data_IF_975911693343
#
_entry.id   IF_975911693343
#
_cell.length_a   1.000
_cell.length_b   1.000
_cell.length_c   1.000
_cell.angle_alpha   90.00
_cell.angle_beta   90.00
_cell.angle_gamma   90.00
#
_symmetry.space_group_name_H-M   'P 1'
#
loop_
_entity.id
_entity.type
_entity.pdbx_description
1 polymer ?
#
# COMPACT_ATOMS: atom_id res chain seq x y z
N UNK A 1 -54.63 -31.81 36.75
CA UNK A 1 -54.20 -31.05 37.63
C UNK A 1 -54.21 -29.52 37.72
N UNK A 2 -55.09 -28.66 38.55
CA UNK A 2 -54.53 -28.81 40.19
C UNK A 2 -53.26 -28.30 40.41
N UNK A 3 -53.08 -27.13 41.53
CA UNK A 3 -53.86 -26.23 41.97
C UNK A 3 -52.39 -25.37 42.82
N UNK A 4 -52.46 -24.03 43.26
CA UNK A 4 -53.26 -22.72 43.14
C UNK A 4 -52.17 -21.86 42.83
N UNK A 5 -52.28 -20.20 42.65
CA UNK A 5 -51.75 -19.16 43.14
C UNK A 5 -52.20 -18.84 44.87
N UNK A 6 -52.25 -17.59 44.84
CA UNK A 6 -52.21 -16.22 44.10
C UNK A 6 -51.04 -15.04 44.78
N UNK A 7 -51.15 -13.78 44.49
CA UNK A 7 -50.39 -12.80 44.65
C UNK A 7 -50.26 -11.98 46.02
N UNK A 8 -49.24 -11.55 45.96
CA UNK A 8 -48.99 -10.00 46.60
C UNK A 8 -47.78 -9.36 46.05
N UNK A 9 -47.44 -8.36 45.71
CA UNK A 9 -48.12 -6.91 45.76
C UNK A 9 -47.15 -6.06 46.35
N UNK A 10 -46.64 -4.58 46.13
CA UNK A 10 -46.06 -3.93 46.09
C UNK A 10 -45.18 -2.60 45.58
N UNK A 11 -45.66 -1.67 45.37
CA UNK A 11 -44.92 -0.25 45.00
C UNK A 11 -44.33 0.73 45.35
N UNK A 12 -43.38 0.89 44.32
CA UNK A 12 -42.81 2.90 44.63
C UNK A 12 -41.73 3.19 43.75
N UNK A 13 -42.48 4.32 43.53
CA UNK A 13 -41.79 5.31 43.01
C UNK A 13 -41.20 6.09 43.72
N UNK A 14 -40.05 6.98 43.19
CA UNK A 14 -39.55 8.22 43.19
C UNK A 14 -38.10 8.87 42.72
N UNK A 15 -38.02 9.75 41.77
CA UNK A 15 -36.97 10.88 42.09
C UNK A 15 -35.55 10.73 41.50
N UNK A 16 -35.13 11.01 40.44
CA UNK A 16 -33.78 11.95 40.57
C UNK A 16 -34.34 13.45 40.89
N UNK A 17 -33.79 14.59 41.14
CA UNK A 17 -32.93 15.19 40.46
C UNK A 17 -31.78 15.74 41.05
N UNK A 18 -30.77 17.09 40.73
CA UNK A 18 -29.35 16.65 40.44
C UNK A 18 -28.51 17.76 40.53
N UNK A 19 -27.06 17.95 40.28
CA UNK A 19 -26.35 19.32 39.94
C UNK A 19 -25.14 19.47 41.02
N UNK A 20 -24.30 19.56 40.16
CA UNK A 20 -22.53 20.02 39.86
C UNK A 20 -21.89 20.39 41.00
N UNK A 21 -20.99 21.79 41.26
CA UNK A 21 -19.67 21.47 41.18
C UNK A 21 -18.45 22.08 42.11
N UNK A 22 -17.52 21.98 41.66
CA UNK A 22 -16.21 22.24 41.99
C UNK A 22 -14.91 21.32 42.72
N UNK A 23 -13.67 22.01 42.74
CA UNK A 23 -13.00 23.19 42.37
C UNK A 23 -11.41 23.01 42.47
N UNK A 24 -10.90 23.83 42.27
CA UNK A 24 -9.39 24.07 42.00
C UNK A 24 -8.48 23.73 43.23
N UNK A 25 -6.95 23.70 43.92
CA UNK A 25 -5.90 24.14 42.50
C UNK A 25 -4.41 23.32 43.12
N UNK A 26 -3.92 23.52 41.85
CA UNK A 26 -2.48 23.78 42.09
C UNK A 26 -1.72 22.45 40.88
N UNK A 27 -0.69 22.65 40.13
CA UNK A 27 0.62 23.67 40.09
C UNK A 27 1.42 23.16 39.38
N UNK A 28 2.23 24.38 38.08
CA UNK A 28 2.80 24.46 37.25
C UNK A 28 4.04 24.25 37.68
N UNK A 29 4.96 23.94 36.96
CA UNK A 29 5.51 24.44 35.05
C UNK A 29 6.49 23.47 34.74
N UNK A 30 6.39 23.15 33.48
CA UNK A 30 7.10 22.34 32.67
C UNK A 30 6.78 22.11 31.21
N UNK A 31 6.95 23.29 30.68
CA UNK A 31 5.93 23.36 28.95
C UNK A 31 7.01 22.58 27.72
N UNK A 32 5.74 21.49 27.43
CA UNK A 32 5.46 21.01 25.69
C UNK A 32 5.44 22.01 24.53
N UNK A 33 6.57 22.27 23.86
CA UNK A 33 5.97 23.12 22.27
C UNK A 33 4.77 22.40 21.60
N UNK A 34 3.63 23.29 21.11
CA UNK A 34 3.06 22.68 20.62
C UNK A 34 3.51 23.11 19.10
N UNK A 35 3.98 21.17 18.61
CA UNK A 35 4.79 21.00 17.11
C UNK A 35 3.80 21.01 15.83
N UNK A 36 3.30 22.50 15.81
CA UNK A 36 2.09 22.76 14.52
C UNK A 36 2.82 22.44 13.42
N UNK A 37 2.37 20.85 12.70
CA UNK A 37 2.81 20.75 11.31
C UNK A 37 2.88 21.44 10.45
N UNK A 38 3.82 21.85 9.88
CA UNK A 38 3.98 23.18 8.76
C UNK A 38 4.50 21.84 6.91
N UNK A 39 3.75 21.86 6.63
CA UNK A 39 3.35 21.37 5.18
C UNK A 39 5.07 21.92 4.47
N UNK A 40 5.83 21.16 3.49
CA UNK A 40 6.45 22.08 2.98
C UNK A 40 6.04 22.53 1.76
N UNK A 41 6.64 23.63 1.35
CA UNK A 41 6.53 24.45 0.90
C UNK A 41 6.44 24.08 -0.99
N UNK A 42 5.61 23.60 -1.45
CA UNK A 42 5.21 23.09 -2.55
C UNK A 42 4.74 24.15 -3.82
N UNK A 43 5.77 25.01 -4.02
CA UNK A 43 5.29 26.37 -4.43
C UNK A 43 4.62 26.25 -5.94
N UNK A 44 3.20 26.49 -5.72
CA UNK A 44 2.26 26.94 -6.51
C UNK A 44 2.39 28.64 -6.55
N UNK A 45 3.22 29.47 -7.48
CA UNK A 45 3.09 31.01 -7.76
C UNK A 45 3.02 31.16 -9.00
N UNK A 46 1.57 31.62 -9.74
CA UNK A 46 1.48 32.08 -10.83
C UNK A 46 1.78 32.45 -11.86
N UNK A 47 1.70 31.20 -12.89
CA UNK A 47 2.00 31.45 -14.15
C UNK A 47 1.04 32.59 -14.80
N UNK A 48 1.76 34.11 -14.55
CA UNK A 48 0.46 34.96 -15.69
C UNK A 48 1.81 35.91 -15.39
N UNK A 49 2.51 36.71 -16.59
CA UNK A 49 2.86 37.67 -16.65
C UNK A 49 4.16 37.59 -16.63
N UNK A 50 5.14 37.98 -17.81
CA UNK A 50 5.98 39.14 -18.05
C UNK A 50 5.94 39.17 -19.79
N UNK A 51 6.54 40.22 -19.96
CA UNK A 51 6.01 40.58 -21.27
C UNK A 51 7.99 41.07 -22.15
N UNK A 52 8.15 40.42 -23.53
CA UNK A 52 8.91 41.08 -24.52
C UNK A 52 10.29 40.81 -23.94
N UNK A 53 10.85 40.29 -25.05
CA UNK A 53 12.31 40.47 -25.27
C UNK A 53 12.67 40.38 -26.93
N UNK A 54 13.49 41.68 -27.31
CA UNK A 54 13.05 41.31 -28.94
C UNK A 54 14.37 40.53 -29.61
N UNK A 55 13.90 40.30 -30.66
CA UNK A 55 14.84 39.90 -32.11
C UNK A 55 15.60 39.40 -31.79
N UNK A 56 16.23 38.44 -32.80
CA UNK A 56 16.77 38.20 -33.88
C UNK A 56 15.86 37.40 -35.29
N UNK A 57 16.11 37.62 -36.01
CA UNK A 57 16.70 36.96 -37.62
C UNK A 57 17.91 36.52 -37.83
N UNK A 58 18.23 34.80 -38.37
CA UNK A 58 18.84 34.99 -39.55
C UNK A 58 18.35 34.25 -39.90
N UNK A 59 17.92 34.73 -41.36
CA UNK A 59 17.53 33.61 -42.62
C UNK A 59 19.12 32.85 -42.76
N UNK A 60 19.22 31.71 -43.36
CA UNK A 60 20.01 31.29 -45.21
C UNK A 60 19.06 30.32 -46.05
N UNK A 61 19.25 30.44 -46.95
CA UNK A 61 18.25 30.02 -48.03
C UNK A 61 19.38 29.18 -48.94
N UNK A 62 18.40 28.12 -49.40
CA UNK A 62 19.14 27.12 -50.88
C UNK A 62 19.77 26.16 -50.35
N UNK A 63 19.23 24.85 -51.47
CA UNK A 63 20.02 23.69 -51.35
C UNK A 63 18.56 22.63 -52.02
N UNK A 64 17.97 22.70 -53.34
CA UNK A 64 16.75 22.28 -53.73
C UNK A 64 17.94 20.68 -54.40
N UNK A 65 17.77 19.73 -54.52
CA UNK A 65 17.84 18.30 -55.77
C UNK A 65 16.91 17.27 -55.00
N UNK A 66 16.51 16.72 -56.25
CA UNK A 66 15.30 15.81 -55.95
C UNK A 66 15.82 14.14 -56.23
N UNK A 67 15.32 13.18 -55.68
CA UNK A 67 14.83 11.67 -56.13
C UNK A 67 15.98 10.83 -57.21
N UNK A 68 16.66 9.91 -56.43
CA UNK A 68 15.73 8.38 -56.54
C UNK A 68 16.12 7.26 -55.65
N UNK A 69 15.17 6.15 -55.59
CA UNK A 69 15.27 5.22 -54.47
C UNK A 69 16.10 4.71 -55.07
N UNK A 70 17.23 3.57 -54.06
CA UNK A 70 18.12 2.39 -53.87
C UNK A 70 17.84 1.88 -52.89
N UNK A 71 17.42 0.09 -53.07
CA UNK A 71 16.97 -0.87 -52.08
C UNK A 71 18.65 -1.88 -51.41
N UNK A 72 18.71 -2.13 -50.17
CA UNK A 72 19.51 -2.64 -49.52
C UNK A 72 20.07 -2.69 -48.39
N UNK A 73 19.16 -2.74 -47.40
CA UNK A 73 19.93 -3.57 -45.79
C UNK A 73 20.80 -4.79 -46.21
N UNK A 74 21.67 -4.83 -45.60
CA UNK A 74 21.28 -5.03 -43.75
C UNK A 74 22.54 -4.93 -42.53
N UNK A 75 22.01 -4.61 -42.04
CA UNK A 75 22.93 -4.68 -40.60
C UNK A 75 22.90 -3.37 -39.64
N UNK A 76 22.29 -3.05 -38.88
CA UNK A 76 22.68 -2.15 -37.77
C UNK A 76 22.36 -3.08 -36.17
N UNK A 77 23.18 -2.97 -35.49
CA UNK A 77 22.51 -3.02 -33.81
C UNK A 77 22.78 -1.84 -33.29
N UNK A 78 21.74 -1.72 -32.64
CA UNK A 78 21.82 -0.35 -31.81
C UNK A 78 22.70 -0.44 -30.64
N UNK A 79 23.59 0.28 -30.14
CA UNK A 79 24.31 0.65 -29.26
C UNK A 79 24.13 1.24 -28.06
N UNK A 80 23.70 0.87 -27.32
CA UNK A 80 23.58 2.11 -25.90
C UNK A 80 22.05 2.88 -25.11
N UNK A 81 21.26 1.46 -24.88
CA UNK A 81 21.29 2.28 -23.76
C UNK A 81 21.50 1.52 -22.59
N UNK A 82 22.56 1.79 -21.94
CA UNK A 82 22.90 1.18 -20.78
C UNK A 82 22.75 1.69 -19.69
N UNK A 83 22.28 1.50 -18.53
CA UNK A 83 21.23 2.12 -17.40
C UNK A 83 22.20 2.64 -16.82
N UNK A 84 22.32 3.76 -16.49
CA UNK A 84 23.45 4.29 -15.56
C UNK A 84 24.08 4.06 -14.15
N UNK A 85 25.17 3.62 -13.61
CA UNK A 85 25.59 2.74 -12.72
C UNK A 85 24.29 2.59 -11.57
N UNK A 86 23.84 1.35 -11.55
CA UNK A 86 22.99 0.86 -10.42
C UNK A 86 23.24 1.33 -9.02
N UNK A 87 22.16 1.59 -8.83
CA UNK A 87 22.45 2.04 -7.05
C UNK A 87 22.79 0.72 -6.18
N UNK A 88 23.82 0.82 -5.15
CA UNK A 88 24.09 -0.76 -5.13
C UNK A 88 23.38 -1.48 -3.86
N UNK A 89 22.83 -0.74 -3.26
CA UNK A 89 21.36 -1.09 -2.41
C UNK A 89 20.13 -0.76 -2.90
N UNK A 90 19.05 -2.08 -3.05
CA UNK A 90 17.83 -1.81 -3.69
C UNK A 90 16.93 -1.27 -2.57
N UNK A 91 17.41 -0.92 -1.44
CA UNK A 91 16.50 -0.29 -0.26
C UNK A 91 16.94 0.77 0.75
N UNK A 92 16.31 1.44 1.29
CA UNK A 92 17.07 2.77 1.21
C UNK A 92 15.82 3.01 2.90
N UNK A 93 16.38 3.22 3.99
CA UNK A 93 15.76 4.35 4.61
C UNK A 93 14.58 5.44 4.65
N UNK A 94 13.92 5.90 5.25
CA UNK A 94 13.33 7.26 5.26
C UNK A 94 12.53 7.44 6.79
N UNK A 95 12.46 9.42 6.74
CA UNK A 95 11.45 9.45 7.34
C UNK A 95 10.11 8.85 7.47
N UNK A 96 9.52 8.82 8.87
CA UNK A 96 8.68 7.56 8.64
C UNK A 96 7.85 8.72 9.83
N UNK A 97 5.98 8.69 9.52
CA UNK A 97 5.08 8.47 10.76
C UNK A 97 4.76 7.03 10.67
N UNK A 98 4.60 6.83 12.36
CA UNK A 98 4.56 5.58 12.57
C UNK A 98 3.15 5.70 13.58
N UNK A 99 1.46 5.21 13.26
CA UNK A 99 0.73 5.81 14.48
C UNK A 99 0.84 5.30 15.79
N UNK A 100 0.70 6.32 16.15
CA UNK A 100 0.69 5.68 17.91
C UNK A 100 -0.12 4.74 18.57
N UNK A 101 0.21 4.20 19.30
CA UNK A 101 -0.45 3.05 20.50
C UNK A 101 -2.21 3.16 20.55
N UNK A 102 -2.02 4.77 21.04
CA UNK A 102 -3.20 4.85 21.75
C UNK A 102 -4.40 5.24 20.37
N UNK A 103 -3.70 5.28 19.29
CA UNK A 103 -4.31 5.51 17.98
C UNK A 103 -4.86 4.10 17.10
N UNK A 104 -3.88 3.23 17.11
CA UNK A 104 -3.80 1.93 16.18
C UNK A 104 -5.24 1.52 15.77
N UNK A 105 -5.94 1.47 16.90
CA UNK A 105 -7.23 0.36 16.62
C UNK A 105 -8.25 1.65 16.34
N UNK A 106 -8.19 2.96 15.98
CA UNK A 106 -8.93 4.13 15.39
C UNK A 106 -8.96 4.27 14.60
N UNK A 107 -7.50 3.77 13.76
CA UNK A 107 -7.02 4.43 12.53
C UNK A 107 -6.70 3.29 11.67
N UNK A 108 -6.34 2.06 12.22
CA UNK A 108 -6.31 0.77 11.31
C UNK A 108 -7.37 0.29 11.27
N UNK A 109 -7.72 -0.36 10.02
CA UNK A 109 -8.63 -1.61 9.46
C UNK A 109 -7.90 -2.87 9.50
N UNK A 110 -8.65 -4.14 9.44
CA UNK A 110 -8.48 -5.09 8.29
C UNK A 110 -8.16 -4.66 6.93
N UNK A 111 -7.80 -5.80 5.94
CA UNK A 111 -7.66 -5.13 4.34
C UNK A 111 -8.81 -5.39 3.99
N UNK A 112 -8.73 -4.13 2.99
CA UNK A 112 -9.79 -3.12 2.25
C UNK A 112 -10.40 -4.14 1.42
N UNK A 113 -9.89 -4.96 0.94
CA UNK A 113 -10.45 -6.38 -0.24
C UNK A 113 -11.15 -7.34 0.52
N UNK A 114 -11.12 -7.16 2.12
CA UNK A 114 -11.67 -8.09 3.09
C UNK A 114 -12.97 -8.23 2.91
N UNK A 115 -13.50 -6.51 3.25
CA UNK A 115 -15.15 -6.14 3.45
C UNK A 115 -16.04 -5.84 1.83
N UNK A 116 -17.00 -6.29 2.02
CA UNK A 116 -18.08 -5.49 0.94
C UNK A 116 -18.01 -3.84 0.76
N UNK A 117 -17.89 -2.74 -0.21
CA UNK A 117 -18.37 -2.06 0.42
C UNK A 117 -19.77 -0.96 0.81
N UNK A 118 -20.77 -1.74 1.47
CA UNK A 118 -21.54 -2.10 2.59
C UNK A 118 -20.60 -1.70 3.55
N UNK A 119 -19.93 -2.59 4.12
CA UNK A 119 -19.15 -2.81 5.30
C UNK A 119 -18.03 -2.01 5.70
N UNK A 120 -17.52 -1.74 4.60
CA UNK A 120 -16.66 -0.27 4.25
C UNK A 120 -17.52 0.97 4.90
N UNK A 121 -18.09 1.08 4.38
CA UNK A 121 -19.12 2.66 4.63
C UNK A 121 -19.54 2.90 5.98
N UNK A 122 -20.12 1.49 6.86
CA UNK A 122 -20.68 1.22 7.95
C UNK A 122 -19.51 1.26 9.24
N UNK A 123 -18.40 0.76 8.71
CA UNK A 123 -17.11 0.97 9.39
C UNK A 123 -17.23 2.70 9.32
N UNK A 124 -16.83 3.30 8.43
CA UNK A 124 -16.14 4.37 7.73
C UNK A 124 -17.33 5.19 8.90
N UNK A 125 -18.60 5.38 8.74
CA UNK A 125 -19.70 6.10 9.46
C UNK A 125 -19.57 6.00 10.73
N UNK A 126 -19.18 4.88 11.26
CA UNK A 126 -19.14 4.67 12.96
C UNK A 126 -17.65 4.82 13.43
N UNK A 127 -16.67 5.35 12.63
CA UNK A 127 -15.50 6.13 13.02
C UNK A 127 -14.91 7.16 12.17
N UNK A 128 -15.00 8.29 11.91
CA UNK A 128 -14.21 9.46 11.30
C UNK A 128 -13.05 9.55 11.15
N UNK A 129 -12.18 8.56 11.82
CA UNK A 129 -10.47 8.52 11.70
C UNK A 129 -10.29 7.33 11.15
N UNK A 130 -11.16 6.43 10.46
CA UNK A 130 -10.32 4.95 10.14
C UNK A 130 -10.22 5.68 8.44
N UNK A 131 -8.78 4.89 8.28
CA UNK A 131 -8.30 4.59 7.46
C UNK A 131 -8.96 4.69 5.96
N UNK A 132 -10.00 3.93 6.12
CA UNK A 132 -11.17 3.44 4.96
C UNK A 132 -11.69 4.73 4.20
N UNK A 133 -11.58 5.92 4.69
CA UNK A 133 -11.68 7.42 4.21
C UNK A 133 -10.62 7.42 3.65
N UNK A 134 -9.61 7.99 4.05
CA UNK A 134 -8.28 7.75 2.87
C UNK A 134 -8.49 6.92 2.02
N UNK A 135 -8.04 5.45 1.92
CA UNK A 135 -7.64 4.49 0.97
C UNK A 135 -9.37 4.14 0.14
N UNK A 136 -10.44 5.05 0.32
CA UNK A 136 -11.49 5.03 -0.73
C UNK A 136 -11.68 5.35 -2.14
N UNK A 137 -12.45 3.71 -2.74
CA UNK A 137 -12.57 4.52 -3.88
C UNK A 137 -13.98 4.71 -4.77
N UNK A 138 -13.85 4.42 -6.20
CA UNK A 138 -15.54 4.58 -6.46
C UNK A 138 -16.24 3.62 -6.41
N UNK A 139 -16.04 2.03 -5.56
CA UNK A 139 -17.27 1.59 -5.43
C UNK A 139 -17.20 1.58 -4.17
N UNK A 140 -17.43 2.49 -3.23
CA UNK A 140 -17.70 2.92 -1.97
C UNK A 140 -18.58 3.94 -2.03
N UNK A 141 -18.91 4.80 -3.22
CA UNK A 141 -19.43 6.06 -3.44
C UNK A 141 -20.76 5.82 -4.08
N UNK A 142 -21.55 6.88 -3.92
CA UNK A 142 -22.85 6.44 -4.06
C UNK A 142 -22.86 6.42 -6.02
N UNK A 143 -23.89 6.05 -6.79
CA UNK A 143 -24.09 5.23 -8.20
C UNK A 143 -23.79 6.39 -9.00
N UNK A 144 -24.22 7.89 -8.42
CA UNK A 144 -24.08 9.15 -9.35
C UNK A 144 -23.06 9.64 -9.14
N UNK A 145 -22.26 9.09 -8.20
CA UNK A 145 -21.30 10.33 -7.33
C UNK A 145 -19.66 9.56 -8.24
N UNK A 146 -19.97 8.44 -8.80
CA UNK A 146 -18.39 7.61 -8.96
C UNK A 146 -18.16 7.98 -10.59
N UNK A 147 -18.14 9.11 -11.15
CA UNK A 147 -17.54 9.42 -12.14
C UNK A 147 -17.03 10.83 -11.42
N UNK A 148 -17.16 11.38 -10.22
CA UNK A 148 -16.43 12.60 -9.64
C UNK A 148 -15.43 11.83 -8.65
N UNK A 149 -14.01 11.92 -9.61
CA UNK A 149 -12.95 11.60 -9.20
C UNK A 149 -12.11 12.72 -8.01
N UNK A 150 -12.30 13.67 -8.64
CA UNK A 150 -11.66 14.49 -7.88
C UNK A 150 -12.41 15.46 -6.44
N UNK A 151 -13.97 14.90 -6.21
CA UNK A 151 -14.52 15.20 -5.17
C UNK A 151 -14.24 13.60 -3.88
N UNK A 152 -14.15 12.56 -4.61
CA UNK A 152 -13.78 11.72 -4.03
C UNK A 152 -12.35 11.88 -3.33
N UNK A 153 -11.27 12.47 -4.22
CA UNK A 153 -9.66 12.07 -3.98
C UNK A 153 -9.35 13.27 -2.77
N UNK A 154 -10.37 14.32 -2.87
CA UNK A 154 -10.72 16.04 -1.95
C UNK A 154 -11.02 15.15 -0.73
N UNK A 155 -11.65 14.07 -0.66
CA UNK A 155 -12.21 13.50 0.31
C UNK A 155 -11.18 12.60 1.06
N UNK A 156 -10.97 11.96 0.66
CA UNK A 156 -9.42 11.26 0.45
C UNK A 156 -8.27 11.88 1.28
N UNK A 157 -7.95 12.91 0.74
CA UNK A 157 -6.94 13.83 1.37
C UNK A 157 -7.35 14.63 2.01
N UNK A 158 -8.81 15.02 2.79
CA UNK A 158 -9.32 15.87 3.62
C UNK A 158 -9.33 14.45 5.01
N UNK A 159 -9.84 13.55 4.47
CA UNK A 159 -9.86 12.55 5.83
C UNK A 159 -7.77 12.21 6.12
N UNK A 160 -7.30 12.30 5.56
CA UNK A 160 -5.63 11.84 5.31
C UNK A 160 -5.56 13.17 6.65
N UNK A 161 -5.62 14.74 5.97
CA UNK A 161 -5.38 15.83 7.16
C UNK A 161 -5.93 15.85 8.37
N UNK A 162 -7.51 14.92 8.72
CA UNK A 162 -8.11 14.79 10.10
C UNK A 162 -7.21 13.67 10.88
N UNK A 163 -6.31 12.98 10.62
CA UNK A 163 -5.74 12.13 11.17
C UNK A 163 -4.43 12.63 11.67
N UNK A 164 -3.68 13.36 10.33
CA UNK A 164 -2.50 14.49 11.34
C UNK A 164 -2.80 15.46 12.09
N UNK A 165 -4.30 16.18 11.96
CA UNK A 165 -4.44 17.26 12.75
C UNK A 165 -5.07 16.46 14.24
N UNK A 166 -5.63 15.11 14.74
CA UNK A 166 -5.59 14.86 15.54
C UNK A 166 -4.55 14.76 16.65
N UNK A 167 -3.15 14.14 15.90
CA UNK A 167 -1.87 13.90 16.90
C UNK A 167 -1.74 12.79 16.42
N UNK A 168 -3.01 11.63 15.60
CA UNK A 168 -2.82 10.36 15.85
C UNK A 168 -1.27 9.54 15.16
N UNK A 169 -0.14 10.11 14.71
CA UNK A 169 1.55 9.92 14.29
C UNK A 169 2.24 10.02 15.42
N UNK A 170 3.46 9.60 15.90
CA UNK A 170 4.42 9.81 15.74
C UNK A 170 5.65 10.12 14.63
N UNK A 171 6.66 11.14 14.43
CA UNK A 171 7.50 11.48 13.52
C UNK A 171 8.85 11.27 13.78
N UNK A 172 9.31 10.49 13.06
CA UNK A 172 10.68 9.53 12.98
C UNK A 172 11.30 10.34 12.08
N UNK A 173 11.89 12.00 12.02
CA UNK A 173 12.60 12.47 11.33
C UNK A 173 13.98 11.98 10.79
N UNK A 174 14.94 10.99 11.43
CA UNK A 174 16.13 9.97 10.80
C UNK A 174 15.55 8.79 9.88
N UNK A 175 16.17 9.06 8.48
CA UNK A 175 15.86 8.45 7.75
C UNK A 175 16.13 6.86 7.99
N UNK A 176 14.35 6.22 8.82
CA UNK A 176 15.12 4.84 9.51
C UNK A 176 14.34 3.39 8.31
N UNK A 177 14.83 2.55 8.83
CA UNK A 177 14.21 1.31 8.47
C UNK A 177 13.18 0.84 9.17
N UNK A 178 12.24 0.10 8.69
CA UNK A 178 10.87 -0.36 10.23
C UNK A 178 11.22 -2.03 10.11
N UNK A 179 11.06 -2.40 11.35
CA UNK A 179 11.00 -3.63 11.28
C UNK A 179 9.36 -4.20 11.43
N UNK A 180 8.48 -4.62 10.76
CA UNK A 180 7.11 -5.14 10.57
C UNK A 180 6.86 -6.91 10.87
N UNK A 181 6.67 -7.05 12.05
CA UNK A 181 6.09 -8.53 12.31
C UNK A 181 4.63 -8.48 12.48
N UNK A 182 4.33 -9.76 11.40
CA UNK A 182 2.62 -10.26 11.72
C UNK A 182 2.47 -11.52 12.24
N UNK A 183 1.63 -11.64 12.94
CA UNK A 183 1.77 -12.60 13.92
C UNK A 183 0.25 -13.35 13.55
N UNK A 184 -0.37 -14.60 13.01
CA UNK A 184 -1.88 -14.83 12.95
C UNK A 184 -1.58 -16.51 13.25
N UNK A 185 -2.37 -16.88 14.28
CA UNK A 185 -2.23 -18.28 14.99
C UNK A 185 -0.84 -18.83 15.29
N UNK A 186 -0.47 -19.69 14.24
CA UNK A 186 0.70 -20.24 14.56
C UNK A 186 2.09 -20.00 13.87
N UNK A 187 1.49 -19.08 12.84
CA UNK A 187 2.60 -18.20 11.47
C UNK A 187 2.96 -17.13 12.06
N UNK A 188 3.93 -16.46 11.86
CA UNK A 188 4.59 -15.20 12.15
C UNK A 188 5.66 -15.09 10.78
N UNK A 189 5.90 -13.55 10.72
CA UNK A 189 6.54 -13.10 9.31
C UNK A 189 6.70 -11.85 9.81
N UNK A 190 8.31 -11.71 9.08
CA UNK A 190 9.03 -10.44 9.90
C UNK A 190 9.67 -9.77 8.56
N UNK A 191 8.97 -8.53 8.03
CA UNK A 191 9.60 -8.15 6.63
C UNK A 191 10.36 -6.90 7.32
N UNK A 192 11.14 -5.92 6.19
CA UNK A 192 11.65 -4.88 6.51
C UNK A 192 10.97 -3.72 5.87
N UNK A 193 10.07 -2.68 5.87
CA UNK A 193 9.83 -1.59 5.68
C UNK A 193 10.83 -0.79 5.66
N UNK A 194 10.65 -0.18 4.21
CA UNK A 194 11.37 0.76 3.93
C UNK A 194 10.92 1.61 2.59
N UNK A 195 12.02 2.47 1.56
CA UNK A 195 11.51 2.49 0.16
C UNK A 195 12.60 1.38 -0.92
N UNK A 196 11.72 1.51 -1.72
CA UNK A 196 12.92 0.41 -3.25
C UNK A 196 12.83 1.66 -4.03
N UNK A 197 13.11 1.60 -5.08
CA UNK A 197 13.09 2.53 -6.52
C UNK A 197 11.91 2.33 -7.07
N UNK A 198 11.28 3.12 -7.70
CA UNK A 198 10.30 2.84 -8.45
C UNK A 198 10.79 2.59 -9.83
N UNK A 199 11.11 1.56 -10.05
CA UNK A 199 11.35 0.86 -11.24
C UNK A 199 10.55 0.66 -12.78
N UNK A 200 11.11 0.53 -13.70
CA UNK A 200 10.36 0.11 -15.27
C UNK A 200 9.90 -1.41 -14.88
N UNK A 201 8.88 -1.47 -15.98
CA UNK A 201 8.55 -2.76 -16.30
C UNK A 201 9.47 -3.99 -16.50
N UNK A 202 10.77 -3.40 -17.18
CA UNK A 202 11.34 -4.21 -17.68
C UNK A 202 12.78 -4.59 -16.47
N UNK A 203 12.39 -3.56 -15.79
CA UNK A 203 13.88 -3.57 -14.37
C UNK A 203 13.90 -4.95 -13.92
N UNK A 204 14.80 -5.99 -13.95
CA UNK A 204 15.20 -6.73 -13.26
C UNK A 204 15.26 -6.95 -11.41
N UNK A 205 15.54 -6.14 -10.90
CA UNK A 205 15.76 -5.80 -9.75
C UNK A 205 14.01 -6.04 -9.00
N UNK A 206 13.07 -5.55 -9.58
CA UNK A 206 11.46 -6.31 -8.99
C UNK A 206 10.57 -6.54 -10.24
N UNK A 207 10.83 -7.73 -10.06
CA UNK A 207 9.97 -8.86 -10.67
C UNK A 207 8.74 -8.88 -10.49
N UNK A 208 7.78 -8.32 -11.52
CA UNK A 208 6.60 -8.57 -11.54
C UNK A 208 5.69 -10.01 -12.09
N UNK A 209 4.57 -10.39 -11.68
CA UNK A 209 4.36 -11.53 -11.92
C UNK A 209 2.39 -12.00 -12.49
N UNK A 210 2.04 -10.40 -12.37
CA UNK A 210 0.70 -10.18 -12.61
C UNK A 210 0.78 -9.15 -13.63
N UNK A 211 -0.35 -8.89 -14.63
CA UNK A 211 -0.45 -7.61 -15.56
C UNK A 211 -1.36 -6.74 -14.97
N UNK A 212 -1.58 -5.83 -14.77
CA UNK A 212 -1.94 -4.59 -14.20
C UNK A 212 -2.99 -3.97 -15.23
N UNK A 213 -3.99 -3.72 -14.89
CA UNK A 213 -5.20 -3.67 -15.22
C UNK A 213 -5.20 -2.01 -15.25
N UNK A 214 -5.70 -1.08 -16.17
CA UNK A 214 -5.23 0.20 -16.26
C UNK A 214 -6.06 1.11 -15.16
N UNK A 215 -7.31 1.02 -15.46
CA UNK A 215 -8.38 1.68 -14.56
C UNK A 215 -8.10 1.72 -13.14
N UNK A 216 -7.56 0.74 -12.27
CA UNK A 216 -7.54 0.60 -11.29
C UNK A 216 -5.84 1.26 -10.63
N UNK A 217 -4.92 1.39 -11.99
CA UNK A 217 -3.16 2.11 -11.89
C UNK A 217 -3.72 3.78 -11.90
N UNK A 218 -4.80 4.21 -12.16
CA UNK A 218 -5.37 5.68 -13.02
C UNK A 218 -5.55 6.24 -11.77
N UNK A 219 -6.23 5.62 -10.94
CA UNK A 219 -7.16 5.75 -9.77
C UNK A 219 -6.16 6.17 -8.73
N UNK A 220 -5.05 5.19 -8.82
CA UNK A 220 -4.43 4.90 -7.62
C UNK A 220 -3.21 6.12 -7.70
N UNK A 221 -2.43 6.45 -8.97
CA UNK A 221 -1.98 7.14 -9.49
C UNK A 221 -2.43 8.52 -9.00
N UNK A 222 -3.71 9.20 -9.17
CA UNK A 222 -4.08 9.91 -8.44
C UNK A 222 -3.90 9.98 -7.40
N UNK A 223 -4.61 9.63 -6.66
CA UNK A 223 -4.49 9.33 -5.34
C UNK A 223 -3.02 9.41 -4.48
N UNK A 224 -1.69 9.02 -5.24
CA UNK A 224 -0.58 9.30 -4.65
C UNK A 224 -0.28 10.59 -5.16
N UNK A 225 -0.59 11.00 -6.13
CA UNK A 225 -0.59 12.65 -6.57
C UNK A 225 -1.04 14.04 -5.77
N UNK A 226 -2.45 13.46 -5.30
CA UNK A 226 -3.36 14.36 -5.07
C UNK A 226 -3.28 13.97 -3.00
N UNK A 227 -3.45 12.96 -2.78
CA UNK A 227 -3.01 12.32 -1.18
C UNK A 227 -1.64 12.69 -0.32
N UNK A 228 -0.58 12.77 -1.38
CA UNK A 228 0.83 12.56 -1.09
C UNK A 228 1.40 11.35 -0.28
N UNK A 229 0.44 10.26 -0.56
CA UNK A 229 0.92 8.76 0.07
C UNK A 229 0.33 8.06 -0.72
N UNK A 230 1.17 6.86 -0.71
CA UNK A 230 0.97 5.33 -1.02
C UNK A 230 -0.50 4.79 -0.22
N UNK A 231 -1.10 4.71 -0.70
CA UNK A 231 -3.00 3.77 -0.10
C UNK A 231 -2.12 2.52 0.94
N UNK A 232 -0.81 2.14 0.72
CA UNK A 232 0.00 1.16 1.56
C UNK A 232 0.62 0.93 0.97
N UNK A 233 2.15 0.33 1.45
CA UNK A 233 2.98 -0.08 0.96
C UNK A 233 2.68 -1.14 -0.26
N UNK A 234 4.09 -1.64 -1.29
CA UNK A 234 3.92 -2.91 -1.55
C UNK A 234 4.52 -4.16 -0.93
N UNK A 235 4.09 -4.96 -1.15
CA UNK A 235 4.40 -6.36 -0.52
C UNK A 235 5.69 -7.29 -1.84
N UNK A 236 6.74 -7.34 -1.29
CA UNK A 236 7.42 -8.03 -1.58
C UNK A 236 8.40 -8.98 -1.36
N UNK A 237 8.94 -10.23 -2.13
CA UNK A 237 9.86 -11.01 -1.09
C UNK A 237 11.39 -11.35 -1.35
N UNK A 238 12.01 -11.53 -0.87
CA UNK A 238 13.66 -11.93 -1.56
C UNK A 238 13.74 -13.15 -0.98
N UNK A 239 15.05 -13.76 -1.15
CA UNK A 239 15.16 -15.32 -0.81
C UNK A 239 15.92 -15.13 0.41
N UNK A 240 15.80 -15.77 1.62
CA UNK A 240 15.72 -16.18 2.61
C UNK A 240 17.63 -15.93 2.78
N UNK A 241 18.31 -15.65 3.85
CA UNK A 241 19.61 -15.32 3.66
C UNK A 241 20.04 -15.06 5.08
N UNK A 242 20.48 -16.25 6.18
CA UNK A 242 20.93 -16.30 7.12
C UNK A 242 21.73 -15.16 7.87
N UNK A 243 22.55 -14.32 7.32
CA UNK A 243 23.26 -12.87 7.74
C UNK A 243 22.32 -11.78 7.79
N UNK A 244 21.49 -11.59 6.81
CA UNK A 244 20.20 -10.61 6.83
C UNK A 244 19.17 -11.18 7.89
N UNK A 245 18.68 -12.39 8.13
CA UNK A 245 18.05 -12.68 9.27
C UNK A 245 18.84 -12.62 10.75
N UNK A 246 19.95 -12.65 10.67
CA UNK A 246 20.30 -12.39 11.71
C UNK A 246 20.35 -11.25 12.22
N UNK A 247 20.79 -10.00 11.26
CA UNK A 247 20.51 -8.63 11.59
C UNK A 247 19.05 -8.27 12.04
N UNK A 248 18.22 -8.60 11.39
CA UNK A 248 16.76 -8.91 12.13
C UNK A 248 16.23 -9.09 13.08
N UNK A 249 17.32 -10.21 13.78
CA UNK A 249 17.35 -10.86 14.90
C UNK A 249 17.84 -9.84 15.89
N UNK A 250 18.68 -9.27 15.86
CA UNK A 250 19.28 -8.44 16.82
C UNK A 250 18.32 -7.26 16.59
N UNK A 251 17.83 -6.72 15.84
CA UNK A 251 17.31 -5.71 15.77
C UNK A 251 15.72 -5.39 15.97
N UNK A 252 15.45 -6.95 16.45
CA UNK A 252 13.86 -7.05 16.70
C UNK A 252 13.87 -7.54 18.23
N UNK A 253 15.42 -7.82 18.81
CA UNK A 253 15.09 -8.31 20.38
C UNK A 253 15.30 -6.80 21.20
N UNK A 254 15.30 -5.83 20.81
CA UNK A 254 14.79 -4.39 21.21
C UNK A 254 13.37 -3.96 21.50
N UNK A 255 13.05 -2.77 22.49
CA UNK A 255 11.66 -3.11 22.42
C UNK A 255 11.11 -2.03 21.43
N UNK A 256 10.19 -2.30 20.80
CA UNK A 256 9.25 -1.88 20.06
C UNK A 256 8.23 -0.56 19.72
N UNK A 257 7.87 -0.11 19.00
CA UNK A 257 7.64 1.00 18.82
C UNK A 257 6.10 0.75 18.86
N UNK A 258 5.98 0.27 18.56
CA UNK A 258 4.31 0.13 18.10
C UNK A 258 3.92 -1.44 18.55
N UNK A 259 2.71 -1.82 19.42
CA UNK A 259 1.77 -2.67 19.37
C UNK A 259 0.54 -3.02 18.91
N UNK A 260 0.17 -3.75 18.54
CA UNK A 260 -1.67 -3.93 18.27
C UNK A 260 -2.04 -5.13 17.57
N UNK A 261 -3.11 -5.53 18.04
CA UNK A 261 -4.04 -6.68 18.16
C UNK A 261 -5.24 -6.01 16.65
N UNK A 262 -4.87 -6.28 15.80
CA UNK A 262 -6.03 -5.89 14.94
C UNK A 262 -6.83 -7.26 14.16
N UNK A 263 -8.47 -7.59 13.92
CA UNK A 263 -8.86 -8.79 13.39
C UNK A 263 -8.74 -10.27 13.53
N UNK A 264 -7.59 -10.18 14.67
CA UNK A 264 -7.02 -11.35 14.80
C UNK A 264 -5.29 -11.69 14.08
N UNK A 265 -4.80 -10.30 14.02
CA UNK A 265 -3.82 -9.94 13.46
C UNK A 265 -2.96 -9.34 14.52
N UNK A 266 -1.70 -10.03 15.23
CA UNK A 266 -1.31 -9.56 16.24
C UNK A 266 0.22 -8.81 15.44
N UNK A 267 0.61 -7.57 15.45
CA UNK A 267 1.60 -6.79 15.00
C UNK A 267 2.27 -5.79 15.78
N UNK A 268 3.37 -6.26 15.01
CA UNK A 268 4.75 -5.18 16.08
C UNK A 268 5.49 -4.68 15.02
N UNK A 269 5.83 -3.10 15.40
CA UNK A 269 7.08 -2.40 14.72
C UNK A 269 8.08 -1.90 15.27
N UNK A 270 9.32 -2.06 14.93
CA UNK A 270 10.61 -1.53 15.27
C UNK A 270 11.05 -0.24 14.55
N UNK A 271 11.14 0.88 14.77
CA UNK A 271 12.54 1.48 14.40
C UNK A 271 13.68 1.18 14.44
N UNK A 272 14.88 0.95 13.26
CA UNK A 272 16.41 0.79 12.93
C UNK A 272 16.28 2.18 12.38
N UNK A 273 17.51 2.52 13.16
CA UNK A 273 18.42 4.20 12.25
C UNK A 273 19.82 3.67 12.51
N UNK A 274 20.46 4.74 12.39
CA UNK A 274 22.02 4.53 12.32
C UNK A 274 22.66 3.33 11.72
N UNK A 275 23.82 3.07 12.93
CA UNK A 275 24.55 1.85 12.39
C UNK A 275 23.96 0.32 12.17
N UNK A 276 22.44 0.21 12.24
CA UNK A 276 21.81 -1.04 12.18
C UNK A 276 21.18 -0.98 11.20
N UNK A 277 20.91 0.49 10.74
CA UNK A 277 20.24 0.58 9.51
C UNK A 277 21.23 0.71 8.28
N UNK A 278 22.05 0.82 8.11
CA UNK A 278 23.10 0.81 7.27
C UNK A 278 23.18 -0.84 7.21
N UNK A 279 23.69 -1.74 8.22
CA UNK A 279 23.91 -2.98 8.01
C UNK A 279 22.48 -3.71 7.77
N UNK A 280 21.55 -3.27 7.94
CA UNK A 280 20.09 -3.67 7.06
C UNK A 280 20.28 -3.69 5.48
N UNK A 281 20.80 -2.69 5.05
CA UNK A 281 20.62 -2.11 3.54
C UNK A 281 22.02 -2.27 3.27
N UNK A 282 22.97 -3.04 3.86
CA UNK A 282 23.99 -3.20 3.16
C UNK A 282 23.61 -5.22 3.03
N UNK A 283 23.01 -5.20 4.00
CA UNK A 283 23.07 -6.58 4.05
C UNK A 283 21.68 -7.12 2.96
N UNK A 284 20.76 -6.28 2.52
CA UNK A 284 19.99 -6.47 1.37
C UNK A 284 20.73 -6.40 0.20
N UNK A 285 21.38 -5.39 0.02
CA UNK A 285 22.64 -5.14 -1.49
C UNK A 285 21.17 -4.96 -2.84
N UNK A 286 22.26 -5.26 -3.80
CA UNK A 286 21.66 -5.36 -4.99
C UNK A 286 20.41 -6.72 -5.25
N UNK A 287 19.81 -7.12 -4.34
CA UNK A 287 18.86 -8.75 -4.43
C UNK A 287 17.43 -8.20 -5.59
N UNK A 288 17.55 -9.07 -6.07
CA UNK A 288 16.41 -9.23 -6.88
C UNK A 288 15.25 -9.90 -5.97
N UNK A 289 14.26 -8.62 -6.00
CA UNK A 289 12.97 -8.97 -5.30
C UNK A 289 11.60 -9.21 -6.45
N UNK A 290 11.01 -9.70 -5.80
CA UNK A 290 9.58 -10.05 -6.38
C UNK A 290 8.29 -9.84 -5.47
N UNK A 291 7.65 -9.07 -6.15
CA UNK A 291 6.41 -8.48 -5.79
C UNK A 291 5.40 -9.88 -5.60
N UNK A 292 4.98 -9.75 -4.26
CA UNK A 292 3.64 -10.77 -3.39
C UNK A 292 2.44 -10.25 -4.03
N UNK A 293 2.50 -8.86 -3.19
CA UNK A 293 1.39 -8.03 -3.60
C UNK A 293 1.60 -6.34 -4.11
N UNK A 294 0.59 -5.94 -4.91
CA UNK A 294 0.47 -4.36 -4.66
C UNK A 294 1.24 -3.39 -6.38
N UNK A 295 1.28 -4.78 -7.42
CA UNK A 295 1.40 -4.82 -8.67
C UNK A 295 0.70 -3.14 -9.42
N UNK A 296 -0.37 -3.20 -8.77
CA UNK A 296 -1.48 -1.69 -9.52
C UNK A 296 -0.46 -0.51 -8.71
N UNK A 297 -0.37 -0.40 -7.48
CA UNK A 297 0.48 0.46 -6.41
C UNK A 297 1.83 0.51 -6.96
N UNK A 298 2.78 -0.58 -7.58
CA UNK A 298 4.05 0.01 -8.21
C UNK A 298 3.46 0.63 -9.46
N UNK A 299 2.68 0.09 -10.44
CA UNK A 299 2.87 0.61 -11.49
C UNK A 299 2.15 2.26 -11.54
N UNK A 300 1.40 2.51 -10.48
CA UNK A 300 1.05 3.75 -9.75
C UNK A 300 2.09 4.61 -9.54
N UNK A 301 3.15 4.14 -8.89
CA UNK A 301 4.47 5.08 -8.86
C UNK A 301 5.20 5.07 -10.03
N UNK A 302 5.27 4.35 -10.75
CA UNK A 302 5.65 3.93 -11.81
C UNK A 302 5.25 5.62 -13.19
N UNK A 303 4.12 5.49 -12.90
CA UNK A 303 3.08 6.23 -13.84
C UNK A 303 3.39 8.17 -13.10
N UNK A 304 3.01 7.80 -12.04
CA UNK A 304 3.15 9.07 -11.36
C UNK A 304 4.63 9.36 -11.24
N UNK A 305 6.00 8.91 -11.11
CA UNK A 305 6.81 9.55 -11.42
C UNK A 305 7.15 9.73 -13.05
N UNK A 306 6.36 9.36 -13.98
CA UNK A 306 6.50 9.92 -15.53
C UNK A 306 5.72 11.26 -15.48
N UNK A 307 4.41 11.13 -15.04
CA UNK A 307 3.71 12.32 -15.38
C UNK A 307 4.44 13.86 -14.35
N UNK A 308 5.30 13.44 -13.69
CA UNK A 308 6.03 14.57 -12.78
C UNK A 308 6.99 14.97 -13.34
N UNK A 309 8.09 13.75 -14.22
CA UNK A 309 9.29 13.49 -14.99
C UNK A 309 10.14 14.31 -13.60
N UNK A 310 10.28 13.49 -12.33
CA UNK A 310 11.38 14.60 -11.62
C UNK A 310 13.07 14.30 -11.88
N UNK A 311 13.53 16.03 -12.13
CA UNK A 311 14.97 15.61 -12.54
C UNK A 311 15.96 15.35 -11.19
N UNK A 312 15.38 14.98 -10.05
CA UNK A 312 15.87 15.06 -9.23
C UNK A 312 16.13 13.06 -8.66
N UNK A 313 17.35 12.64 -8.10
CA UNK A 313 17.48 11.71 -8.00
C UNK A 313 16.44 11.14 -6.35
N UNK A 314 16.83 11.95 -5.49
CA UNK A 314 16.14 11.80 -3.89
C UNK A 314 14.24 12.68 -4.36
N UNK A 315 14.23 12.75 -5.30
CA UNK A 315 12.77 13.39 -5.09
C UNK A 315 11.85 11.95 -4.76
N UNK A 316 11.16 12.12 -3.63
CA UNK A 316 10.15 11.31 -3.96
C UNK A 316 9.38 10.32 -4.12
N UNK A 317 9.09 10.60 -5.50
CA UNK A 317 8.45 9.69 -6.42
C UNK A 317 9.28 8.94 -7.57
N UNK A 318 10.68 8.91 -7.37
CA UNK A 318 11.88 8.22 -7.93
C UNK A 318 11.72 6.58 -7.00
N UNK A 319 10.90 7.01 -5.27
CA UNK A 319 11.35 5.61 -4.57
C UNK A 319 9.70 5.32 -4.19
N UNK A 320 9.23 3.72 -4.24
CA UNK A 320 7.75 3.34 -3.19
C UNK A 320 8.34 2.88 -2.01
N UNK A 321 7.22 3.41 -1.39
CA UNK A 321 7.41 2.05 0.33
C UNK A 321 6.96 0.78 0.03
N UNK A 322 7.55 0.15 0.71
CA UNK A 322 7.35 -0.95 0.34
C UNK A 322 8.05 -2.27 1.27
N UNK A 323 7.23 -3.32 1.86
CA UNK A 323 8.29 -4.36 3.13
C UNK A 323 8.44 -5.20 2.35
N UNK A 324 9.08 -5.75 2.71
CA UNK A 324 10.03 -7.11 1.65
C UNK A 324 10.22 -8.41 3.04
N UNK A 325 9.95 -9.57 2.86
CA UNK A 325 9.57 -10.64 3.66
C UNK A 325 10.16 -11.54 2.68
N UNK A 326 11.26 -12.42 3.89
CA UNK A 326 11.80 -13.62 3.45
C UNK A 326 10.64 -14.67 3.16
N UNK A 327 11.77 -15.17 1.79
CA UNK A 327 10.83 -16.48 1.40
C UNK A 327 10.25 -17.54 2.06
N UNK A 328 11.15 -18.15 3.24
CA UNK A 328 10.86 -19.14 3.83
C UNK A 328 9.43 -18.43 4.99
N UNK A 329 9.63 -17.30 5.36
CA UNK A 329 8.48 -17.11 5.73
C UNK A 329 6.82 -16.72 4.84
N UNK A 330 6.79 -16.59 3.74
CA UNK A 330 5.80 -16.77 2.87
C UNK A 330 4.95 -17.58 2.97
N UNK A 331 3.40 -17.37 3.56
CA UNK A 331 2.62 -18.11 3.64
C UNK A 331 1.74 -18.07 2.39
N UNK A 332 1.64 -18.62 1.19
CA UNK A 332 0.83 -18.96 0.24
C UNK A 332 -0.26 -19.70 0.37
N UNK A 333 -1.16 -18.75 0.36
CA UNK A 333 -2.80 -19.78 0.55
C UNK A 333 -3.48 -19.31 -0.92
N UNK A 334 -3.94 -20.64 -1.20
CA UNK A 334 -5.06 -20.62 -2.48
C UNK A 334 -6.20 -19.55 -2.38
N UNK A 335 -6.62 -18.56 -3.91
CA UNK A 335 -7.42 -18.24 -3.85
C UNK A 335 -8.79 -19.09 -4.54
N UNK A 336 -9.69 -19.21 -3.52
CA UNK A 336 -10.54 -19.96 -3.78
C UNK A 336 -11.53 -19.11 -4.22
N UNK A 337 -12.18 -19.20 -5.81
CA UNK A 337 -13.17 -18.33 -6.78
C UNK A 337 -13.88 -19.25 -6.83
N UNK A 338 -15.42 -18.34 -6.49
CA UNK A 338 -17.42 -18.69 -6.67
C UNK A 338 -17.26 -18.37 -8.21
N UNK A 339 -17.60 -19.47 -8.71
CA UNK A 339 -17.96 -19.93 -10.00
C UNK A 339 -19.67 -19.13 -10.16
N UNK A 340 -20.34 -18.52 -10.74
CA UNK A 340 -21.98 -18.34 -10.79
C UNK A 340 -22.16 -17.86 -12.28
N UNK A 341 -23.13 -18.12 -12.90
CA UNK A 341 -23.25 -18.04 -14.21
C UNK A 341 -24.33 -16.37 -14.42
N UNK A 342 -23.98 -15.76 -15.49
CA UNK A 342 -24.57 -14.59 -15.80
C UNK A 342 -25.57 -15.00 -16.22
N UNK A 343 -26.23 -15.59 -17.15
CA UNK A 343 -26.68 -16.18 -18.36
C UNK A 343 -28.04 -17.04 -17.95
N UNK A 344 -27.93 -17.07 -16.04
CA UNK A 344 -28.97 -17.84 -15.52
C UNK A 344 -29.56 -19.43 -15.65
N UNK A 345 -28.00 -19.79 -16.29
CA UNK A 345 -27.84 -21.43 -15.66
C UNK A 345 -28.15 -21.99 -14.76
N UNK A 346 -28.42 -23.29 -14.77
CA UNK A 346 -28.76 -24.07 -13.53
C UNK A 346 -27.00 -24.88 -12.99
N UNK A 347 -26.53 -25.80 -11.99
CA UNK A 347 -25.35 -25.88 -11.57
C UNK A 347 -25.24 -26.91 -12.17
N UNK A 348 -26.28 -27.65 -12.90
CA UNK A 348 -26.05 -29.21 -14.13
C UNK A 348 -25.19 -28.78 -14.82
N UNK A 349 -26.05 -27.72 -16.17
CA UNK A 349 -25.04 -26.91 -17.38
C UNK A 349 -23.97 -26.04 -16.79
N UNK A 350 -23.44 -25.58 -15.71
CA UNK A 350 -22.73 -24.84 -15.31
C UNK A 350 -21.26 -26.23 -15.51
N UNK A 351 -21.48 -27.52 -14.98
CA UNK A 351 -20.67 -28.32 -14.41
C UNK A 351 -20.32 -29.02 -15.91
N UNK A 352 -21.79 -28.94 -16.88
CA UNK A 352 -21.14 -29.67 -18.13
C UNK A 352 -20.43 -28.83 -19.00
N UNK A 353 -20.64 -27.50 -19.11
CA UNK A 353 -20.16 -26.90 -20.11
C UNK A 353 -18.65 -26.63 -18.93
N UNK A 354 -18.15 -26.54 -18.02
CA UNK A 354 -17.01 -26.88 -17.00
C UNK A 354 -16.04 -28.48 -17.88
N UNK A 355 -17.13 -29.20 -17.89
CA UNK A 355 -16.66 -30.02 -18.92
C UNK A 355 -15.74 -30.20 -20.07
N UNK A 356 -16.06 -29.28 -20.65
CA UNK A 356 -15.45 -28.65 -21.91
C UNK A 356 -14.18 -28.48 -22.05
N UNK A 357 -14.23 -27.92 -20.92
CA UNK A 357 -12.77 -27.39 -20.71
C UNK A 357 -11.99 -28.09 -19.73
N UNK A 358 -12.10 -29.31 -19.48
CA UNK A 358 -11.22 -30.45 -18.59
C UNK A 358 -12.32 -31.16 -17.65
N UNK A 359 -11.45 -32.11 -17.09
CA UNK A 359 -11.88 -33.81 -16.26
C UNK A 359 -12.38 -32.72 -15.17
N UNK A 360 -13.48 -33.15 -14.65
CA UNK A 360 -14.32 -32.49 -13.64
C UNK A 360 -14.47 -34.24 -12.52
N UNK A 361 -14.33 -33.81 -10.94
CA UNK A 361 -14.49 -34.72 -9.85
C UNK A 361 -14.90 -34.65 -9.22
N UNK A 362 -16.17 -35.18 -8.55
CA UNK A 362 -17.06 -34.80 -7.33
C UNK A 362 -15.70 -35.09 -6.63
N UNK A 363 -15.78 -33.90 -5.06
CA UNK A 363 -14.97 -34.08 -3.75
C UNK A 363 -15.95 -33.67 -2.50
N UNK A 364 -16.69 -34.61 -1.61
CA UNK A 364 -16.97 -34.29 -0.81
C UNK A 364 -16.84 -33.71 0.29
N UNK A 365 -15.30 -33.89 0.48
CA UNK A 365 -14.67 -32.07 1.26
C UNK A 365 -13.82 -31.51 0.80
N UNK A 366 -13.68 -29.96 0.00
CA UNK A 366 -12.80 -29.56 0.01
C UNK A 366 -11.56 -29.13 0.71
N UNK A 367 -11.01 -29.87 1.27
CA UNK A 367 -9.79 -29.35 1.57
C UNK A 367 -8.55 -28.38 0.39
N UNK A 368 -8.15 -27.70 1.22
CA UNK A 368 -6.76 -27.15 0.54
C UNK A 368 -6.18 -27.71 -0.37
N UNK A 369 -6.47 -27.24 -2.14
CA UNK A 369 -5.65 -28.10 -2.86
C UNK A 369 -4.46 -28.11 -2.87
N UNK A 370 -3.95 -30.13 -2.98
CA UNK A 370 -2.60 -29.71 -2.87
C UNK A 370 -2.23 -29.62 -3.97
N UNK A 371 -0.97 -28.74 -4.12
CA UNK A 371 -0.34 -27.83 -4.84
C UNK A 371 0.65 -28.88 -5.92
N UNK A 372 0.29 -28.20 -6.69
CA UNK A 372 0.27 -28.81 -8.39
C UNK A 372 2.07 -29.24 -8.08
N UNK A 373 1.43 -30.80 -8.34
CA UNK A 373 2.75 -31.60 -8.45
C UNK A 373 4.01 -30.84 -8.95
N UNK A 374 5.06 -30.91 -8.91
CA UNK A 374 6.23 -30.14 -9.18
C UNK A 374 6.88 -31.62 -10.12
N UNK A 375 6.81 -32.97 -9.87
CA UNK A 375 7.28 -33.26 -10.51
C UNK A 375 6.72 -34.31 -11.46
N UNK A 376 7.02 -33.41 -13.04
CA UNK A 376 6.31 -33.80 -14.17
C UNK A 376 6.91 -33.12 -15.26
N UNK A 377 8.69 -32.46 -15.31
CA UNK A 377 9.38 -32.13 -16.47
C UNK A 377 10.50 -32.26 -16.34
N UNK A 378 10.81 -33.19 -16.27
CA UNK A 378 12.40 -33.86 -16.51
C UNK A 378 12.40 -34.90 -16.96
N UNK A 379 12.02 -35.24 -18.05
CA UNK A 379 12.07 -36.72 -19.02
C UNK A 379 11.97 -37.07 -19.62
N UNK A 380 12.20 -35.57 -21.02
CA UNK A 380 12.26 -36.19 -22.56
C UNK A 380 13.39 -35.87 -23.29
N UNK A 381 14.16 -36.77 -23.46
CA UNK A 381 15.43 -36.47 -24.90
C UNK A 381 15.00 -37.47 -25.61
#
# INVERSE_FOLDING_TARGET
MRERGPDTGGSGDHHDPPLRPGGRAGGCPGGAQEGRYKRPDNGQQGLRGLERGDGHHRRIRGGDLRRHPGSGSPGQRDPGSDPGPRPVNVLRGFPGLVIDTEWADRVTTGPYDAYTPKQRAALAEANPYSFLHVTRSQEDVAADQRDDIDGLLTGCAAAMQRIYDAGAYVEHEEPSLFLYRMEVGDHSQTGILGVVPVTNSDDRRILRHESVRPGRADLLTRHLLEVGMSSSPISLTYRTDEALDSVIASCTADQPILKSTSEGVDQTVWAVAGEDADALINAMGDRTLYVTDGHHRLAAAEEARNQVAPTHPDHPLQWTEAVLFPDAEMLVLPFHRRVGDRAGRSSEAIIEALTECGHLQPRQMPRTPDPPDRARSASTS
#
